data_IF_949963660423
#
_entry.id   IF_949963660423
#
_cell.length_a   1.000
_cell.length_b   1.000
_cell.length_c   1.000
_cell.angle_alpha   90.00
_cell.angle_beta   90.00
_cell.angle_gamma   90.00
#
_symmetry.space_group_name_H-M   'P 1'
#
loop_
_entity.id
_entity.type
_entity.pdbx_description
1 polymer ?
#
# COMPACT_ATOMS: atom_id res chain seq x y z
N UNK A 1 4.61 15.36 -9.68
CA UNK A 1 4.30 15.17 -7.90
C UNK A 1 3.55 16.20 -7.47
N UNK A 2 3.16 17.37 -7.58
CA UNK A 2 2.81 18.67 -7.30
C UNK A 2 1.15 18.18 -7.36
N UNK A 3 0.84 18.16 -8.62
CA UNK A 3 -0.31 18.02 -9.06
C UNK A 3 -1.15 17.10 -8.85
N UNK A 4 -0.34 15.68 -8.34
CA UNK A 4 -0.99 14.47 -7.51
C UNK A 4 -1.47 14.73 -6.20
N UNK A 5 -0.74 15.74 -5.71
CA UNK A 5 -1.29 15.89 -4.61
C UNK A 5 -2.22 16.91 -4.37
N UNK A 6 -2.54 17.86 -5.16
CA UNK A 6 -3.29 19.03 -5.50
C UNK A 6 -4.58 17.66 -5.76
N UNK A 7 -4.63 16.75 -6.79
CA UNK A 7 -5.48 15.58 -6.74
C UNK A 7 -6.13 15.17 -5.68
N UNK A 8 -5.58 14.32 -5.25
CA UNK A 8 -5.55 13.60 -4.05
C UNK A 8 -6.24 14.65 -2.71
N UNK A 9 -5.86 15.95 -2.86
CA UNK A 9 -6.26 16.91 -1.74
C UNK A 9 -7.96 17.31 -2.26
N UNK A 10 -8.14 17.51 -3.59
CA UNK A 10 -9.47 17.40 -4.38
C UNK A 10 -10.17 16.68 -4.14
N UNK A 11 -9.94 15.43 -4.32
CA UNK A 11 -11.01 14.12 -4.22
C UNK A 11 -11.32 14.13 -3.02
N UNK A 12 -9.96 14.15 -1.93
CA UNK A 12 -10.80 14.23 -0.38
C UNK A 12 -11.64 15.24 -0.11
N UNK A 13 -11.74 16.26 -0.65
CA UNK A 13 -12.84 17.79 -0.35
C UNK A 13 -14.09 16.93 -1.05
N UNK A 14 -13.77 16.83 -2.26
CA UNK A 14 -15.06 16.41 -2.98
C UNK A 14 -15.97 14.98 -2.61
N UNK A 15 -15.51 14.22 -1.96
CA UNK A 15 -15.59 13.06 -1.37
C UNK A 15 -15.93 12.10 0.11
N UNK A 16 -15.24 13.78 0.82
CA UNK A 16 -15.66 14.08 2.18
C UNK A 16 -16.84 13.61 3.03
N UNK A 17 -17.90 13.14 2.61
CA UNK A 17 -19.00 13.17 3.34
C UNK A 17 -19.43 11.35 2.79
N UNK A 18 -18.32 10.79 2.07
CA UNK A 18 -19.06 9.72 1.81
C UNK A 18 -18.19 8.47 2.02
N UNK A 19 -18.81 7.44 2.71
CA UNK A 19 -18.45 5.84 2.98
C UNK A 19 -17.91 4.98 1.77
N UNK A 20 -16.94 4.07 1.56
CA UNK A 20 -16.93 3.15 1.10
C UNK A 20 -18.60 2.08 1.01
N UNK A 21 -19.14 1.62 -0.18
CA UNK A 21 -19.85 0.97 -0.16
C UNK A 21 -19.92 -0.39 0.53
N UNK A 22 -21.22 -0.96 1.50
CA UNK A 22 -21.13 -1.48 2.20
C UNK A 22 -19.74 -1.57 3.67
N UNK A 23 -19.22 -0.54 3.77
CA UNK A 23 -18.25 -0.54 4.73
C UNK A 23 -18.79 0.96 5.95
N UNK A 24 -17.77 1.37 6.68
CA UNK A 24 -17.81 2.22 7.35
C UNK A 24 -16.16 2.97 7.14
N UNK A 25 -15.57 2.54 6.12
CA UNK A 25 -13.75 3.61 5.80
C UNK A 25 -14.53 4.34 4.50
N UNK A 26 -13.63 5.52 5.06
CA UNK A 26 -13.58 6.84 3.55
C UNK A 26 -13.63 6.33 2.40
N UNK A 27 -14.82 7.12 1.63
CA UNK A 27 -14.61 6.84 0.23
C UNK A 27 -12.73 7.14 -0.49
N UNK A 28 -12.18 8.21 -0.21
CA UNK A 28 -11.10 8.32 -0.68
C UNK A 28 -9.97 6.92 -0.28
N UNK A 29 -10.30 6.02 0.07
CA UNK A 29 -9.04 5.00 0.07
C UNK A 29 -9.17 4.51 -1.03
N UNK A 30 -10.89 4.63 -1.75
CA UNK A 30 -10.52 3.85 -3.23
C UNK A 30 -9.72 4.35 -4.63
N UNK A 31 -9.95 5.97 -4.44
CA UNK A 31 -9.50 6.70 -5.55
C UNK A 31 -7.61 6.50 -5.45
N UNK A 32 -7.15 6.15 -4.21
CA UNK A 32 -6.02 6.98 -3.87
C UNK A 32 -5.32 5.14 -4.14
N UNK A 33 -6.24 4.40 -3.89
CA UNK A 33 -5.90 2.50 -4.48
C UNK A 33 -5.37 2.52 -5.83
N UNK A 34 -6.27 3.20 -6.82
CA UNK A 34 -6.19 3.33 -8.25
C UNK A 34 -5.35 4.21 -8.58
N UNK A 35 -4.79 5.59 -7.97
CA UNK A 35 -3.50 6.01 -8.36
C UNK A 35 -1.97 4.97 -7.89
N UNK A 36 -2.29 4.21 -6.81
CA UNK A 36 -1.68 3.62 -6.48
C UNK A 36 -0.49 2.53 -7.71
N UNK A 37 -1.96 1.87 -8.24
CA UNK A 37 -2.02 0.73 -9.11
C UNK A 37 -1.38 1.56 -10.28
N UNK A 38 -1.56 2.25 -11.13
CA UNK A 38 -1.11 3.42 -11.96
C UNK A 38 0.41 4.09 -11.58
N UNK A 39 0.68 4.54 -10.38
CA UNK A 39 2.22 4.43 -9.84
C UNK A 39 3.12 3.07 -10.18
N UNK A 40 2.69 1.80 -10.14
CA UNK A 40 3.32 1.12 -9.83
C UNK A 40 3.53 -0.05 -11.23
N UNK A 41 2.43 0.56 -11.81
CA UNK A 41 2.69 0.65 -13.18
C UNK A 41 3.47 1.53 -14.46
N UNK A 42 3.71 2.25 -13.67
CA UNK A 42 4.87 3.53 -14.58
C UNK A 42 3.41 4.23 -15.43
N UNK A 43 2.62 4.28 -15.40
CA UNK A 43 1.51 4.79 -15.95
C UNK A 43 2.18 6.47 -16.19
N UNK A 44 1.04 7.16 -17.25
CA UNK A 44 1.80 8.50 -17.06
C UNK A 44 1.24 9.67 -15.94
N UNK A 45 1.53 10.36 -15.56
CA UNK A 45 0.91 11.53 -14.38
C UNK A 45 -0.10 11.79 -14.94
N UNK A 46 -0.72 12.14 -15.96
CA UNK A 46 -2.20 12.28 -16.30
C UNK A 46 -3.18 10.96 -15.70
N UNK A 47 -2.83 9.96 -16.32
CA UNK A 47 -3.69 8.98 -16.14
C UNK A 47 -3.43 8.33 -13.89
N UNK A 48 -2.58 8.70 -13.78
CA UNK A 48 -2.50 8.72 -12.14
C UNK A 48 -3.53 9.69 -11.83
N UNK A 49 -3.37 11.09 -12.21
CA UNK A 49 -4.11 12.20 -11.67
C UNK A 49 -5.68 11.63 -12.35
N UNK A 50 -6.19 11.30 -12.92
CA UNK A 50 -7.12 11.23 -13.71
C UNK A 50 -7.67 10.13 -12.70
N UNK A 51 -6.98 9.13 -12.76
CA UNK A 51 -7.21 7.46 -11.69
C UNK A 51 -7.62 8.28 -10.15
N UNK A 52 -6.88 9.42 -9.97
CA UNK A 52 -7.33 9.93 -8.42
C UNK A 52 -8.50 10.68 -8.94
N UNK A 53 -9.20 10.64 -9.55
CA UNK A 53 -10.47 11.63 -9.77
C UNK A 53 -11.23 11.44 -10.52
N UNK A 54 -11.28 9.68 -10.70
CA UNK A 54 -12.29 9.03 -11.61
C UNK A 54 -13.46 9.10 -11.29
N UNK A 55 -14.24 9.09 -10.01
CA UNK A 55 -15.44 9.17 -9.85
C UNK A 55 -16.23 10.48 -9.03
N UNK A 56 -15.31 11.62 -9.15
CA UNK A 56 -15.79 12.79 -8.81
C UNK A 56 -16.55 13.56 -9.69
N UNK A 57 -16.67 12.87 -10.86
CA UNK A 57 -17.61 13.60 -11.91
C UNK A 57 -18.81 12.59 -12.04
N UNK A 58 -18.94 11.46 -11.21
CA UNK A 58 -20.01 10.61 -10.98
C UNK A 58 -20.68 10.59 -9.64
N UNK A 59 -19.93 10.67 -8.77
CA UNK A 59 -20.52 10.35 -7.16
C UNK A 59 -20.49 11.84 -6.54
N UNK A 60 -20.21 13.23 -7.10
CA UNK A 60 -19.81 14.00 -6.15
C UNK A 60 -20.38 15.35 -7.41
N UNK A 61 -20.72 16.61 -6.63
CA UNK A 61 -21.09 17.70 -7.87
C UNK A 61 -20.02 18.59 -8.93
N UNK A 62 -19.13 17.81 -8.43
CA UNK A 62 -18.04 18.47 -9.05
C UNK A 62 -17.81 18.10 -11.12
N UNK A 63 -18.05 19.36 -11.42
CA UNK A 63 -18.09 19.51 -13.07
C UNK A 63 -17.01 18.87 -14.06
N UNK A 64 -17.25 18.91 -14.97
CA UNK A 64 -15.94 18.68 -15.54
C UNK A 64 -15.22 20.08 -16.08
N UNK A 65 -16.20 21.11 -16.54
CA UNK A 65 -15.18 22.23 -16.57
C UNK A 65 -14.66 22.61 -15.42
N UNK A 66 -15.12 22.11 -13.91
CA UNK A 66 -14.35 23.12 -13.01
C UNK A 66 -12.67 21.64 -12.62
N UNK A 67 -12.73 20.36 -13.25
CA UNK A 67 -11.88 19.88 -13.87
C UNK A 67 -10.79 19.95 -14.49
N UNK A 68 -11.40 20.35 -15.47
CA UNK A 68 -10.62 21.02 -16.74
C UNK A 68 -9.61 22.55 -16.57
N UNK A 69 -10.67 23.24 -16.06
CA UNK A 69 -9.57 24.12 -15.53
C UNK A 69 -9.17 24.16 -14.46
N UNK A 70 -8.85 23.17 -13.59
CA UNK A 70 -8.08 22.76 -12.21
C UNK A 70 -6.66 21.64 -12.84
N UNK A 71 -6.61 20.90 -13.18
CA UNK A 71 -6.04 19.88 -14.02
C UNK A 71 -5.80 19.54 -15.55
N UNK A 72 -6.54 20.19 -15.93
CA UNK A 72 -6.36 20.19 -17.52
C UNK A 72 -7.06 19.19 -18.47
N UNK A 73 -7.42 19.76 -19.70
CA UNK A 73 -8.58 18.90 -20.35
C UNK A 73 -8.50 17.74 -20.59
N UNK A 74 -7.18 17.05 -20.83
CA UNK A 74 -6.54 15.51 -20.85
C UNK A 74 -6.93 15.20 -19.52
N UNK A 75 -7.09 15.69 -18.80
CA UNK A 75 -7.46 14.54 -17.43
C UNK A 75 -8.60 14.38 -17.22
N UNK A 76 -9.53 15.81 -17.73
CA UNK A 76 -11.04 15.88 -17.92
C UNK A 76 -11.81 14.52 -18.20
N UNK A 77 -10.99 14.70 -20.04
CA UNK A 77 -11.51 13.75 -20.77
C UNK A 77 -11.08 12.22 -20.09
N UNK A 78 -10.23 12.00 -19.97
CA UNK A 78 -9.65 10.38 -18.78
C UNK A 78 -10.58 10.53 -18.17
N UNK A 79 -10.68 11.14 -17.40
CA UNK A 79 -12.29 10.95 -15.95
C UNK A 79 -13.23 10.86 -16.39
N UNK A 80 -13.58 11.73 -17.47
CA UNK A 80 -15.17 11.34 -17.92
C UNK A 80 -15.27 9.81 -19.33
N UNK A 81 -13.97 9.66 -19.51
CA UNK A 81 -14.31 8.52 -20.50
C UNK A 81 -13.90 7.32 -19.12
N UNK A 82 -13.63 7.39 -18.23
CA UNK A 82 -13.66 6.22 -17.30
C UNK A 82 -14.76 6.22 -16.12
N UNK A 83 -15.68 7.18 -16.64
CA UNK A 83 -16.84 7.21 -15.56
C UNK A 83 -18.29 6.21 -16.77
N UNK A 84 -19.12 6.21 -15.68
CA UNK A 84 -20.17 5.42 -16.24
C UNK A 84 -21.47 6.17 -16.77
N UNK A 85 -21.88 6.04 -18.13
CA UNK A 85 -23.08 7.14 -18.43
C UNK A 85 -23.86 6.92 -17.35
N UNK A 86 -25.24 7.69 -17.98
CA UNK A 86 -26.39 8.13 -17.38
C UNK A 86 -27.03 7.11 -16.50
N UNK A 87 -26.79 7.46 -15.28
CA UNK A 87 -27.36 6.59 -14.30
C UNK A 87 -28.66 6.16 -14.40
N UNK A 88 -29.56 6.69 -15.14
CA UNK A 88 -30.93 6.25 -15.52
C UNK A 88 -31.20 5.11 -15.99
N UNK A 89 -30.41 4.42 -16.88
CA UNK A 89 -30.38 3.65 -17.66
C UNK A 89 -30.13 2.48 -16.68
N UNK A 90 -30.54 0.66 -16.90
CA UNK A 90 -30.53 -0.35 -16.49
C UNK A 90 -28.82 -0.66 -15.80
N UNK A 91 -28.85 -1.41 -14.58
CA UNK A 91 -27.86 -1.99 -14.45
C UNK A 91 -26.63 -2.79 -16.14
N UNK A 92 -27.35 -3.33 -16.50
CA UNK A 92 -26.98 -4.46 -17.59
C UNK A 92 -26.62 -3.29 -18.60
N UNK A 93 -27.44 -2.68 -19.10
CA UNK A 93 -27.23 -1.48 -20.38
C UNK A 93 -25.92 -0.88 -19.87
N UNK A 94 -25.87 0.00 -18.59
CA UNK A 94 -24.52 0.63 -18.62
C UNK A 94 -23.36 -0.50 -18.47
N UNK A 95 -23.63 -1.30 -17.65
CA UNK A 95 -22.23 -2.42 -17.82
C UNK A 95 -21.98 -2.79 -19.63
N UNK A 96 -22.61 -3.07 -20.12
CA UNK A 96 -22.54 -3.19 -21.93
C UNK A 96 -22.10 -2.26 -22.24
N UNK A 97 -22.49 -1.10 -22.44
CA UNK A 97 -21.66 0.27 -22.85
C UNK A 97 -20.84 0.11 -22.37
N UNK A 98 -20.00 -0.03 -20.99
CA UNK A 98 -18.87 0.04 -20.61
C UNK A 98 -17.94 -0.70 -21.14
N UNK A 99 -17.90 -2.40 -21.31
CA UNK A 99 -17.52 -3.59 -22.19
C UNK A 99 -17.07 -3.09 -23.71
N UNK A 100 -18.12 -2.25 -24.25
CA UNK A 100 -18.08 -1.94 -25.71
C UNK A 100 -17.11 -0.91 -26.12
N UNK A 101 -17.51 -0.02 -25.16
CA UNK A 101 -16.70 1.19 -24.95
C UNK A 101 -15.16 0.83 -25.13
N UNK A 102 -15.06 0.20 -23.63
CA UNK A 102 -13.52 -0.36 -23.09
C UNK A 102 -12.41 -0.94 -24.34
N UNK A 103 -13.28 -1.28 -25.69
CA UNK A 103 -12.76 -2.20 -26.39
C UNK A 103 -11.76 -1.19 -27.58
N UNK A 104 -12.37 0.00 -27.92
CA UNK A 104 -12.02 1.30 -28.66
C UNK A 104 -11.59 1.93 -28.20
N UNK A 105 -11.94 2.66 -26.22
CA UNK A 105 -11.34 3.32 -25.88
C UNK A 105 -10.12 3.64 -25.96
N UNK A 106 -9.47 5.07 -25.61
CA UNK A 106 -7.91 5.31 -25.52
C UNK A 106 -7.26 3.58 -24.52
N UNK A 107 -5.62 4.71 -24.34
CA UNK A 107 -5.42 3.42 -23.91
C UNK A 107 -5.15 3.93 -22.42
N UNK A 108 -4.99 5.17 -22.24
CA UNK A 108 -5.22 6.17 -20.70
C UNK A 108 -6.71 5.58 -19.98
N UNK A 109 -7.49 5.80 -20.89
CA UNK A 109 -9.02 5.68 -20.72
C UNK A 109 -9.06 4.09 -19.58
N UNK A 110 -8.54 3.37 -20.25
CA UNK A 110 -8.28 1.45 -20.16
C UNK A 110 -7.11 0.97 -19.11
N UNK A 111 -6.30 2.02 -19.13
CA UNK A 111 -5.29 2.07 -17.50
C UNK A 111 -6.57 2.63 -16.34
N UNK A 112 -6.94 3.80 -16.74
CA UNK A 112 -7.24 4.20 -15.13
C UNK A 112 -8.40 2.81 -15.05
N UNK A 113 -9.28 3.11 -16.06
CA UNK A 113 -10.44 1.72 -15.86
C UNK A 113 -9.96 0.36 -15.52
N UNK A 114 -9.17 -0.19 -15.86
CA UNK A 114 -8.18 -1.47 -15.30
C UNK A 114 -7.63 -1.26 -14.34
N UNK A 115 -7.29 -0.01 -13.35
CA UNK A 115 -6.41 0.19 -12.65
C UNK A 115 -8.22 0.53 -11.43
N UNK A 116 -9.05 0.99 -11.59
CA UNK A 116 -10.20 1.19 -10.71
C UNK A 116 -10.63 -1.09 -10.67
N UNK A 117 -11.33 -1.11 -11.72
CA UNK A 117 -11.68 -2.58 -11.62
C UNK A 117 -10.57 -3.43 -11.07
N UNK A 118 -9.63 -3.16 -10.69
CA UNK A 118 -8.40 -4.04 -10.51
C UNK A 118 -8.34 -3.82 -8.78
N UNK A 119 -8.19 -2.44 -8.40
CA UNK A 119 -8.89 -2.30 -7.03
C UNK A 119 -10.18 -2.68 -6.34
N UNK A 120 -11.01 -2.93 -7.16
CA UNK A 120 -12.33 -3.46 -6.94
C UNK A 120 -12.32 -4.78 -6.81
N UNK A 121 -12.03 -5.68 -7.78
CA UNK A 121 -11.65 -7.43 -7.63
C UNK A 121 -10.81 -7.49 -6.35
N UNK A 122 -9.58 -6.46 -6.25
CA UNK A 122 -9.20 -7.51 -4.46
C UNK A 122 -9.80 -7.14 -3.63
N UNK A 123 -10.83 -6.04 -3.57
CA UNK A 123 -11.94 -5.33 -1.96
C UNK A 123 -12.63 -6.77 -2.31
N UNK A 124 -13.21 -6.88 -3.12
CA UNK A 124 -14.66 -8.37 -3.31
C UNK A 124 -14.01 -9.40 -2.90
N UNK A 125 -12.27 -9.80 -3.21
CA UNK A 125 -11.80 -11.19 -3.12
C UNK A 125 -11.67 -11.28 -1.66
N UNK A 126 -11.06 -9.97 -0.56
CA UNK A 126 -10.73 -9.86 0.47
C UNK A 126 -11.65 -9.98 1.36
N UNK A 127 -13.26 -9.33 0.86
CA UNK A 127 -14.37 -9.11 1.66
C UNK A 127 -14.60 -10.33 1.56
N UNK A 128 -14.60 -11.26 0.71
CA UNK A 128 -15.35 -12.76 0.88
C UNK A 128 -14.62 -13.82 1.55
N UNK A 129 -13.48 -13.72 1.62
CA UNK A 129 -12.73 -14.17 3.00
C UNK A 129 -12.72 -13.61 4.27
N UNK A 130 -13.56 -12.43 4.73
CA UNK A 130 -13.89 -12.64 5.97
C UNK A 130 -15.40 -12.67 5.89
N UNK A 131 -16.22 -12.28 5.09
CA UNK A 131 -17.71 -12.71 5.18
C UNK A 131 -18.51 -13.67 4.37
N UNK A 132 -17.81 -14.61 3.67
CA UNK A 132 -17.96 -15.95 2.79
C UNK A 132 -19.05 -15.02 1.79
N UNK A 133 -20.07 -16.50 1.64
CA UNK A 133 -21.17 -16.18 0.91
C UNK A 133 -22.21 -14.64 1.47
N UNK A 134 -22.20 -14.01 2.65
CA UNK A 134 -22.84 -12.78 3.10
C UNK A 134 -22.42 -11.69 2.05
N UNK A 135 -21.44 -11.92 1.42
CA UNK A 135 -20.60 -10.94 0.73
C UNK A 135 -21.66 -10.12 -0.27
N UNK A 136 -22.48 -11.19 -0.98
CA UNK A 136 -23.18 -10.99 -2.17
C UNK A 136 -24.26 -10.37 -1.79
N UNK A 137 -24.52 -10.26 -0.87
CA UNK A 137 -26.20 -9.74 -0.17
C UNK A 137 -25.77 -7.87 -0.30
N UNK A 138 -24.37 -7.72 -0.67
CA UNK A 138 -24.34 -5.89 -1.04
C UNK A 138 -24.27 -6.11 -1.95
N UNK A 139 -24.46 -6.93 -3.44
CA UNK A 139 -24.55 -6.66 -4.83
C UNK A 139 -26.21 -7.21 -4.95
N UNK A 140 -26.60 -5.79 -5.67
CA UNK A 140 -28.45 -6.58 -6.11
C UNK A 140 -28.23 -6.64 -6.87
N UNK A 141 -27.31 -7.59 -7.49
CA UNK A 141 -27.42 -8.25 -9.25
C UNK A 141 -26.95 -9.80 -8.92
N UNK A 142 -26.33 -9.84 -7.56
CA UNK A 142 -25.90 -11.51 -7.08
C UNK A 142 -24.20 -11.41 -7.61
N UNK A 143 -23.91 -12.66 -7.17
CA UNK A 143 -22.05 -12.88 -7.58
C UNK A 143 -22.27 -12.95 -9.03
N UNK A 144 -22.87 -14.27 -9.83
CA UNK A 144 -23.40 -14.68 -11.60
C UNK A 144 -22.50 -13.16 -12.41
N UNK A 145 -23.77 -11.87 -12.02
CA UNK A 145 -23.71 -10.92 -12.79
C UNK A 145 -22.13 -10.14 -12.41
N UNK A 146 -21.66 -10.07 -11.33
CA UNK A 146 -20.00 -9.58 -10.98
C UNK A 146 -19.74 -10.73 -11.84
N UNK A 147 -19.58 -11.59 -12.07
CA UNK A 147 -18.64 -12.58 -12.51
C UNK A 147 -18.77 -12.62 -14.06
N UNK A 148 -19.95 -12.42 -15.04
CA UNK A 148 -20.20 -12.08 -15.89
C UNK A 148 -19.29 -10.46 -16.26
N UNK A 149 -19.47 -9.51 -15.74
CA UNK A 149 -19.04 -8.58 -16.22
C UNK A 149 -17.72 -8.24 -16.29
N UNK A 150 -16.83 -8.98 -14.81
CA UNK A 150 -15.61 -8.68 -14.66
C UNK A 150 -14.48 -9.61 -16.09
N UNK A 151 -15.41 -10.86 -16.50
CA UNK A 151 -15.24 -12.17 -17.35
C UNK A 151 -14.78 -10.87 -18.47
N UNK A 152 -16.13 -9.95 -19.19
CA UNK A 152 -16.39 -8.91 -20.41
C UNK A 152 -15.27 -8.38 -20.14
N UNK A 153 -14.44 -7.87 -19.12
CA UNK A 153 -13.84 -6.96 -18.66
C UNK A 153 -12.52 -7.11 -19.52
N UNK A 154 -11.79 -8.26 -18.98
CA UNK A 154 -10.75 -9.20 -19.28
C UNK A 154 -11.03 -9.28 -21.43
N UNK A 155 -11.40 -9.39 -21.78
CA UNK A 155 -11.92 -9.82 -23.32
C UNK A 155 -11.53 -8.14 -23.68
N UNK A 156 -12.19 -6.88 -23.01
CA UNK A 156 -12.26 -5.74 -23.67
C UNK A 156 -10.26 -5.06 -23.27
N UNK A 157 -10.06 -5.76 -22.25
CA UNK A 157 -8.75 -4.95 -22.05
C UNK A 157 -7.76 -5.87 -22.79
N UNK A 158 -7.66 -7.28 -23.17
CA UNK A 158 -7.22 -8.01 -24.01
C UNK A 158 -6.90 -7.59 -25.34
N UNK A 159 -7.58 -6.75 -26.01
CA UNK A 159 -8.05 -6.38 -27.58
C UNK A 159 -7.26 -5.54 -28.18
N UNK A 160 -6.08 -5.04 -26.95
CA UNK A 160 -4.36 -4.39 -27.62
C UNK A 160 -3.87 -5.03 -26.80
N UNK A 161 -2.60 -5.43 -27.60
CA UNK A 161 -1.54 -5.85 -26.37
C UNK A 161 -0.67 -4.95 -25.87
N UNK A 162 -0.96 -4.51 -25.13
CA UNK A 162 -0.35 -3.73 -24.05
C UNK A 162 0.30 -4.76 -22.58
N UNK A 163 2.10 -4.29 -22.43
CA UNK A 163 2.42 -5.55 -21.39
C UNK A 163 2.32 -4.56 -20.32
N UNK A 164 1.56 -4.06 -19.39
CA UNK A 164 1.12 -3.49 -18.00
C UNK A 164 0.93 -4.73 -17.47
N UNK A 165 1.40 -5.10 -16.32
CA UNK A 165 1.43 -6.22 -15.09
C UNK A 165 -0.17 -5.86 -14.57
N UNK A 166 -0.68 -5.15 -14.66
CA UNK A 166 -2.14 -4.67 -13.86
C UNK A 166 -2.39 -5.48 -14.59
N UNK A 167 -2.82 -5.62 -16.18
CA UNK A 167 -4.11 -6.19 -17.03
C UNK A 167 -3.64 -7.79 -16.83
N UNK A 168 -2.30 -8.25 -16.26
CA UNK A 168 -2.11 -9.72 -16.17
C UNK A 168 -2.64 -9.87 -14.60
N UNK A 169 -2.57 -8.95 -13.53
CA UNK A 169 -3.51 -9.51 -12.30
C UNK A 169 -5.00 -9.82 -12.46
N UNK A 170 -5.04 -8.31 -13.13
CA UNK A 170 -6.60 -8.27 -13.06
C UNK A 170 -7.14 -9.79 -13.95
N UNK A 171 -6.62 -10.12 -15.13
CA UNK A 171 -6.94 -11.28 -15.89
C UNK A 171 -6.81 -12.57 -14.26
N UNK A 172 -5.70 -12.37 -13.78
CA UNK A 172 -5.47 -13.87 -13.13
C UNK A 172 -6.53 -13.68 -11.25
N UNK A 173 -7.32 -12.73 -11.22
CA UNK A 173 -7.67 -11.82 -10.36
C UNK A 173 -9.12 -12.58 -10.76
N UNK A 174 -9.65 -12.57 -11.80
CA UNK A 174 -11.55 -12.86 -12.51
C UNK A 174 -11.19 -14.32 -12.85
N UNK A 175 -9.80 -14.70 -12.91
CA UNK A 175 -9.35 -16.02 -12.97
C UNK A 175 -10.29 -16.81 -11.31
N UNK A 176 -9.66 -16.35 -10.25
CA UNK A 176 -9.77 -16.65 -9.26
C UNK A 176 -11.18 -16.65 -8.54
N UNK A 177 -12.07 -15.12 -8.93
CA UNK A 177 -13.34 -14.83 -8.75
C UNK A 177 -14.23 -16.37 -9.31
N UNK A 178 -13.60 -16.15 -10.99
CA UNK A 178 -14.65 -17.56 -11.34
C UNK A 178 -14.65 -18.51 -10.63
N UNK A 179 -13.53 -19.44 -10.17
CA UNK A 179 -13.29 -20.54 -9.66
C UNK A 179 -13.98 -20.60 -7.99
N UNK A 180 -14.14 -19.19 -7.67
CA UNK A 180 -14.58 -19.49 -6.59
C UNK A 180 -16.23 -19.26 -6.46
N UNK A 181 -16.79 -18.56 -7.58
CA UNK A 181 -18.17 -18.51 -7.73
C UNK A 181 -19.02 -20.06 -8.70
N UNK A 182 -18.29 -20.45 -9.33
CA UNK A 182 -18.62 -21.61 -10.43
C UNK A 182 -18.41 -23.09 -9.82
N UNK A 183 -17.24 -23.33 -9.34
CA UNK A 183 -16.23 -24.66 -8.29
C UNK A 183 -17.30 -24.66 -7.25
N UNK A 184 -17.62 -24.07 -6.76
CA UNK A 184 -18.02 -23.88 -5.25
C UNK A 184 -16.77 -24.03 -4.66
N UNK A 185 -15.45 -24.44 -4.72
CA UNK A 185 -14.15 -24.16 -3.99
C UNK A 185 -13.87 -22.85 -3.63
N UNK A 186 -13.98 -22.83 -2.04
CA UNK A 186 -13.04 -21.66 -1.66
C UNK A 186 -11.71 -21.56 -1.79
N UNK A 187 -11.60 -20.56 -2.67
CA UNK A 187 -10.36 -20.38 -2.95
C UNK A 187 -9.38 -21.09 -1.77
N UNK A 188 -8.38 -21.81 -1.93
CA UNK A 188 -7.94 -22.50 -1.06
C UNK A 188 -5.83 -21.87 -1.33
N UNK A 189 -6.30 -21.03 -0.61
CA UNK A 189 -4.94 -19.98 0.38
C UNK A 189 -4.44 -19.04 -0.99
N UNK A 190 -4.56 -17.66 0.04
CA UNK A 190 -3.78 -16.45 -0.74
C UNK A 190 -4.52 -15.32 -1.26
N UNK A 191 -5.71 -14.82 -0.59
CA UNK A 191 -5.99 -13.08 -0.35
C UNK A 191 -5.92 -12.17 0.69
N UNK A 192 -5.18 -11.71 1.48
CA UNK A 192 -5.40 -10.69 2.38
C UNK A 192 -4.82 -9.16 2.13
N UNK A 193 -5.53 -8.19 1.85
CA UNK A 193 -5.15 -6.89 2.16
C UNK A 193 -5.71 -6.53 2.91
N UNK A 194 -4.69 -6.10 3.93
CA UNK A 194 -6.26 -5.56 4.70
C UNK A 194 -6.01 -3.85 4.88
N UNK A 195 -7.51 -3.26 5.29
CA UNK A 195 -7.58 -1.97 4.44
C UNK A 195 -6.56 -1.00 5.94
N UNK A 196 -5.78 -0.03 5.35
CA UNK A 196 -5.40 0.82 5.94
C UNK A 196 -4.84 1.71 4.95
N UNK A 197 -5.35 3.20 5.43
CA UNK A 197 -4.84 4.35 4.81
C UNK A 197 -3.75 4.24 4.80
N UNK A 198 -2.48 4.65 3.48
CA UNK A 198 -1.46 5.00 3.95
C UNK A 198 -1.01 6.31 4.46
N UNK A 199 -1.94 6.81 4.72
CA UNK A 199 -1.59 8.25 5.71
C UNK A 199 -1.66 8.17 7.05
N UNK A 200 -2.80 7.05 7.52
CA UNK A 200 -2.62 6.74 8.78
C UNK A 200 -1.91 5.65 9.05
N UNK A 201 -1.12 5.04 8.36
CA UNK A 201 -0.03 3.91 8.46
C UNK A 201 1.26 4.90 8.55
N UNK A 202 1.33 6.07 7.60
CA UNK A 202 2.87 6.41 7.85
C UNK A 202 2.11 7.58 9.10
N UNK A 203 1.24 8.17 9.48
CA UNK A 203 0.80 8.81 10.50
C UNK A 203 1.19 7.79 12.14
N UNK A 204 1.50 6.67 11.81
CA UNK A 204 1.98 5.93 13.03
C UNK A 204 3.22 5.66 13.12
N UNK A 205 3.94 5.79 12.44
CA UNK A 205 5.40 6.05 11.87
C UNK A 205 5.95 7.37 11.99
N UNK A 206 5.33 8.16 11.71
CA UNK A 206 5.77 9.79 11.38
C UNK A 206 5.16 10.46 12.37
N UNK A 207 5.84 11.06 13.49
CA UNK A 207 5.44 12.02 14.62
C UNK A 207 5.69 13.17 13.74
N UNK A 208 5.57 14.24 14.06
CA UNK A 208 6.30 15.93 14.14
C UNK A 208 7.49 16.01 15.06
N UNK A 209 7.50 14.70 16.17
CA UNK A 209 8.48 15.09 16.83
C UNK A 209 10.03 13.89 16.54
N UNK A 210 9.59 13.37 15.51
CA UNK A 210 10.50 12.29 14.25
C UNK A 210 11.27 12.99 13.88
N UNK A 211 11.29 14.68 13.90
CA UNK A 211 12.42 15.51 13.31
C UNK A 211 13.65 15.87 14.40
N UNK A 212 14.80 16.09 14.19
CA UNK A 212 15.97 16.59 14.55
C UNK A 212 15.66 17.37 15.38
N UNK A 213 16.29 18.05 16.55
CA UNK A 213 15.98 19.53 17.13
C UNK A 213 16.96 20.23 16.15
N UNK A 214 17.97 19.98 16.14
CA UNK A 214 19.37 20.41 15.97
C UNK A 214 19.53 20.36 14.05
N UNK A 215 18.34 19.61 13.34
CA UNK A 215 18.72 19.41 12.31
C UNK A 215 19.70 18.53 11.33
N UNK A 216 20.31 17.71 12.91
CA UNK A 216 21.19 16.13 12.54
C UNK A 216 20.61 15.11 12.67
N UNK A 217 20.15 14.48 11.55
CA UNK A 217 19.25 12.95 11.85
C UNK A 217 20.14 12.49 12.68
N UNK A 218 18.94 11.26 13.36
CA UNK A 218 19.64 10.04 14.42
C UNK A 218 19.35 8.97 13.88
N UNK A 219 20.53 8.09 14.08
CA UNK A 219 20.16 6.90 14.17
C UNK A 219 20.43 5.76 14.77
N UNK A 220 19.64 5.52 15.51
CA UNK A 220 19.78 4.54 16.79
C UNK A 220 19.44 2.77 16.55
N UNK A 221 20.71 2.48 16.92
CA UNK A 221 20.83 0.86 16.81
C UNK A 221 20.86 0.49 17.89
N UNK A 222 19.51 -0.66 17.87
CA UNK A 222 19.73 -1.22 19.76
C UNK A 222 20.05 -2.48 19.16
N UNK A 223 21.07 -3.91 19.80
CA UNK A 223 21.34 -4.67 19.44
C UNK A 223 21.46 -5.91 20.62
N UNK A 224 21.26 -7.00 20.67
CA UNK A 224 21.37 -7.76 21.72
C UNK A 224 20.59 -9.06 21.47
N UNK A 225 21.10 -10.14 22.66
CA UNK A 225 20.39 -11.62 22.10
C UNK A 225 18.95 -11.51 22.38
N UNK A 226 18.02 -12.59 21.76
CA UNK A 226 17.16 -12.93 21.87
C UNK A 226 16.43 -13.00 23.52
N UNK A 227 15.21 -11.62 24.09
CA UNK A 227 14.62 -11.79 24.86
C UNK A 227 15.32 -10.87 26.00
N UNK A 228 16.55 -9.97 25.43
CA UNK A 228 17.69 -8.88 26.18
C UNK A 228 16.91 -7.93 26.50
N UNK A 229 15.68 -7.24 26.19
CA UNK A 229 14.19 -6.16 26.52
C UNK A 229 15.30 -5.23 25.31
N UNK A 230 15.55 -5.47 24.34
CA UNK A 230 15.59 -4.69 23.24
C UNK A 230 14.41 -3.72 23.01
N UNK A 231 13.11 -4.40 22.71
CA UNK A 231 11.87 -3.96 22.36
C UNK A 231 11.61 -3.29 23.75
N UNK A 232 11.85 -3.53 25.05
CA UNK A 232 11.06 -2.86 26.00
C UNK A 232 12.02 -1.43 26.31
N UNK A 233 13.45 -1.48 25.50
CA UNK A 233 14.13 -0.27 25.61
C UNK A 233 13.83 0.39 24.39
N UNK A 234 13.46 0.53 23.41
CA UNK A 234 13.33 0.84 22.19
C UNK A 234 11.91 2.07 22.53
N UNK A 235 10.41 0.99 23.49
CA UNK A 235 9.60 1.58 23.44
C UNK A 235 9.63 2.76 24.46
N UNK A 236 10.44 2.43 25.29
CA UNK A 236 10.52 2.91 26.96
C UNK A 236 11.72 4.79 25.71
N UNK A 237 12.51 5.00 25.34
CA UNK A 237 13.60 5.74 24.86
C UNK A 237 12.62 6.11 23.51
N UNK A 238 12.92 5.55 22.52
CA UNK A 238 12.40 5.90 21.09
C UNK A 238 11.28 6.19 20.49
N UNK A 239 10.27 5.49 21.07
CA UNK A 239 8.68 5.59 20.81
C UNK A 239 7.95 6.69 19.93
N UNK A 240 8.36 8.07 20.87
CA UNK A 240 7.90 9.36 20.43
C UNK A 240 8.91 9.70 19.45
N UNK A 241 9.83 10.01 19.55
CA UNK A 241 11.20 11.08 18.58
C UNK A 241 11.39 9.96 17.69
N UNK A 242 11.26 9.02 17.16
CA UNK A 242 12.10 7.99 16.30
C UNK A 242 10.75 7.33 15.51
N UNK A 243 11.24 7.23 13.59
CA UNK A 243 10.59 6.49 13.12
C UNK A 243 10.86 5.10 13.51
N UNK A 244 10.23 4.07 13.65
CA UNK A 244 10.42 2.55 13.68
C UNK A 244 10.73 2.05 12.54
N UNK A 245 11.86 1.48 12.45
CA UNK A 245 11.66 0.59 11.06
C UNK A 245 11.72 -0.83 12.12
N UNK A 246 10.83 -1.53 11.68
CA UNK A 246 10.68 -2.92 12.30
C UNK A 246 9.95 -3.77 11.35
N UNK A 247 10.26 -4.92 10.78
CA UNK A 247 9.27 -5.46 10.28
C UNK A 247 8.34 -6.53 11.05
N UNK A 248 8.44 -6.76 12.28
CA UNK A 248 7.44 -6.90 12.95
C UNK A 248 6.22 -6.17 12.85
N UNK A 249 6.25 -4.86 13.26
CA UNK A 249 5.66 -3.79 13.48
C UNK A 249 4.56 -3.50 11.74
N UNK A 250 5.55 -3.64 10.65
CA UNK A 250 4.97 -3.68 9.19
C UNK A 250 4.11 -4.94 9.16
N UNK A 251 4.59 -6.21 9.53
CA UNK A 251 3.73 -7.31 9.41
C UNK A 251 2.40 -7.14 10.07
N UNK A 252 2.81 -6.93 11.09
CA UNK A 252 1.26 -6.46 12.24
C UNK A 252 0.10 -5.36 11.11
N UNK A 253 0.57 -4.58 10.37
CA UNK A 253 -0.24 -3.66 9.72
C UNK A 253 -0.72 -4.20 8.62
N UNK A 254 0.37 -4.66 7.71
CA UNK A 254 -0.23 -5.83 6.68
C UNK A 254 -1.37 -6.58 6.86
N UNK A 255 -1.25 -7.26 8.09
CA UNK A 255 -2.35 -8.53 8.19
C UNK A 255 -2.04 -9.55 8.77
N UNK A 256 -0.63 -9.84 8.99
CA UNK A 256 0.02 -11.04 9.56
C UNK A 256 -0.69 -11.73 10.35
N UNK A 257 -0.97 -12.75 10.27
CA UNK A 257 -2.16 -13.63 11.95
C UNK A 257 -0.23 -14.30 12.05
N UNK A 258 -0.80 -15.40 13.48
CA UNK A 258 0.37 -14.80 14.45
C UNK A 258 1.11 -16.44 14.41
N UNK A 259 2.31 -16.10 13.23
CA UNK A 259 3.54 -17.28 12.97
C UNK A 259 4.79 -16.34 13.13
N UNK A 260 5.61 -17.42 13.38
CA UNK A 260 7.25 -16.78 13.10
C UNK A 260 7.24 -16.94 11.89
N UNK A 261 7.01 -17.75 10.73
CA UNK A 261 7.26 -17.55 9.43
C UNK A 261 6.42 -16.72 9.21
N UNK A 262 6.64 -15.34 8.53
CA UNK A 262 6.50 -14.38 7.39
C UNK A 262 5.93 -15.42 6.18
N UNK A 263 4.16 -15.20 5.50
CA UNK A 263 3.57 -15.88 4.69
C UNK A 263 4.36 -14.92 3.64
N UNK A 264 4.26 -16.06 2.35
CA UNK A 264 5.18 -15.96 1.12
C UNK A 264 4.19 -14.25 0.58
N UNK A 265 3.02 -14.23 0.91
CA UNK A 265 2.11 -13.25 0.75
C UNK A 265 1.83 -12.06 1.87
N UNK A 266 2.54 -12.43 3.13
CA UNK A 266 2.73 -11.17 3.79
C UNK A 266 4.13 -10.41 3.32
N UNK A 267 4.92 -11.26 2.75
CA UNK A 267 6.62 -10.61 2.48
C UNK A 267 6.42 -8.89 1.72
N UNK A 268 5.83 -9.26 0.43
CA UNK A 268 6.00 -8.45 -0.34
C UNK A 268 5.17 -7.42 -0.02
N UNK A 269 3.92 -6.94 0.67
CA UNK A 269 3.15 -5.89 1.08
C UNK A 269 3.78 -5.31 2.52
N UNK A 270 4.61 -5.94 3.23
CA UNK A 270 5.68 -6.23 4.14
C UNK A 270 6.66 -5.39 4.05
N UNK A 271 7.25 -6.07 2.63
CA UNK A 271 9.08 -5.57 2.30
C UNK A 271 8.63 -3.94 1.77
N UNK A 272 6.93 -4.00 0.65
CA UNK A 272 6.44 -2.54 0.25
C UNK A 272 6.65 -1.50 1.17
N UNK A 273 5.83 -1.56 2.54
CA UNK A 273 5.59 -0.96 3.46
C UNK A 273 6.68 -0.40 4.31
N UNK A 274 7.42 -1.33 4.44
CA UNK A 274 8.92 -1.23 4.95
C UNK A 274 10.05 0.03 4.50
N UNK A 275 9.63 -0.61 3.26
CA UNK A 275 11.03 0.20 2.14
C UNK A 275 9.99 1.93 1.82
N UNK A 276 8.69 2.00 1.62
CA UNK A 276 8.28 3.45 2.01
C UNK A 276 8.83 3.66 2.93
N UNK A 277 8.53 3.18 4.25
CA UNK A 277 8.79 3.77 5.62
C UNK A 277 10.21 4.37 5.54
N UNK A 278 11.87 3.71 5.58
CA UNK A 278 12.58 3.76 5.09
C UNK A 278 13.14 4.95 4.47
N UNK A 279 12.40 4.83 3.08
CA UNK A 279 12.78 5.68 2.09
C UNK A 279 12.50 7.42 3.02
N UNK A 280 10.94 7.09 2.75
CA UNK A 280 10.49 8.71 3.47
C UNK A 280 11.20 9.28 4.47
N UNK A 281 11.79 8.22 5.46
CA UNK A 281 12.62 8.73 6.70
C UNK A 281 13.93 9.07 6.90
N UNK A 282 14.42 8.22 5.13
CA UNK A 282 15.61 8.99 5.23
C UNK A 282 15.49 10.12 4.36
N UNK A 283 14.80 10.42 3.15
CA UNK A 283 14.03 11.76 2.48
C UNK A 283 14.01 12.83 3.24
N UNK A 284 13.14 12.92 4.36
CA UNK A 284 12.80 13.70 5.18
C UNK A 284 14.27 13.55 6.72
N UNK A 285 14.95 13.51 6.48
CA UNK A 285 15.99 13.31 7.71
C UNK A 285 15.22 13.60 8.81
N UNK A 286 14.53 12.29 9.29
CA UNK A 286 13.64 11.73 10.50
C UNK A 286 15.14 11.08 11.37
N UNK A 287 14.96 11.07 13.03
CA UNK A 287 15.46 10.14 13.22
C UNK A 287 14.96 8.86 13.26
N UNK A 288 15.73 7.95 13.30
CA UNK A 288 15.25 5.93 13.21
C UNK A 288 15.83 5.76 14.18
N UNK A 289 14.85 4.71 14.54
CA UNK A 289 15.43 3.78 15.65
C UNK A 289 14.76 2.68 14.51
N UNK A 290 15.78 1.47 14.79
CA UNK A 290 15.59 -0.15 14.48
C UNK A 290 16.40 -1.16 15.78
N UNK A 291 16.39 -2.49 15.31
CA UNK A 291 16.53 -3.48 16.20
C UNK A 291 17.46 -4.34 15.38
N UNK A 292 18.32 -5.32 16.01
CA UNK A 292 19.16 -6.20 15.26
C UNK A 292 19.98 -7.21 16.14
N UNK A 293 20.00 -8.47 15.96
CA UNK A 293 20.55 -9.15 17.04
C UNK A 293 22.14 -8.82 17.00
N UNK A 294 22.64 -8.46 15.73
CA UNK A 294 24.47 -8.00 16.01
C UNK A 294 25.07 -9.34 15.84
N UNK A 295 24.17 -10.46 14.81
CA UNK A 295 25.01 -11.72 14.84
C UNK A 295 26.25 -11.96 14.19
N UNK A 296 26.33 -10.41 12.65
CA UNK A 296 27.02 -10.10 11.79
C UNK A 296 28.11 -9.36 11.62
N UNK A 297 29.09 -8.94 12.10
CA UNK A 297 29.90 -7.26 11.83
C UNK A 297 29.52 -7.50 10.95
N UNK A 298 29.81 -7.65 9.59
CA UNK A 298 29.64 -7.50 8.10
C UNK A 298 28.68 -6.61 7.86
N UNK A 299 27.12 -7.06 8.29
CA UNK A 299 25.83 -6.40 8.17
C UNK A 299 25.54 -5.53 9.08
N UNK A 300 25.80 -5.44 10.15
CA UNK A 300 26.15 -4.44 11.04
C UNK A 300 26.85 -3.21 10.18
N UNK A 301 28.15 -3.12 9.97
CA UNK A 301 28.75 -2.31 9.39
C UNK A 301 28.49 -1.77 8.04
N UNK A 302 27.58 -2.42 7.38
CA UNK A 302 27.22 -2.10 5.86
C UNK A 302 25.88 -1.12 6.22
N UNK A 303 25.28 -1.26 6.90
CA UNK A 303 24.19 -0.38 7.68
C UNK A 303 24.78 0.31 8.35
N UNK A 304 25.84 0.51 8.82
CA UNK A 304 26.02 2.13 10.17
C UNK A 304 26.58 2.91 8.85
N UNK A 305 27.53 2.30 7.75
CA UNK A 305 27.99 3.26 6.61
C UNK A 305 27.23 3.41 5.75
N UNK A 306 26.26 3.12 5.20
CA UNK A 306 25.28 3.34 5.20
C UNK A 306 24.01 4.49 5.27
N UNK A 307 24.07 4.69 6.40
CA UNK A 307 22.91 5.69 7.36
C UNK A 307 24.17 6.98 7.64
N UNK A 308 25.17 6.87 8.10
CA UNK A 308 26.81 7.77 7.78
C UNK A 308 26.60 8.30 6.41
N UNK A 309 26.62 7.38 5.70
CA UNK A 309 26.45 8.51 4.40
C UNK A 309 25.82 9.27 3.75
N UNK A 310 24.55 9.10 4.54
CA UNK A 310 22.86 9.97 4.40
C UNK A 310 22.97 11.11 5.46
N UNK A 311 23.93 11.23 6.01
CA UNK A 311 24.43 12.70 6.83
C UNK A 311 23.47 11.99 8.33
N UNK A 312 23.48 10.98 8.71
CA UNK A 312 23.15 10.54 9.99
C UNK A 312 24.06 10.44 11.09
N UNK A 313 24.18 10.65 12.20
CA UNK A 313 24.74 10.68 13.96
C UNK A 313 24.29 9.45 13.56
N UNK A 314 24.98 8.12 14.14
CA UNK A 314 24.64 6.68 14.36
C UNK A 314 24.90 6.54 16.14
N UNK A 315 23.88 6.59 16.65
CA UNK A 315 24.36 5.49 18.35
C UNK A 315 24.31 4.28 17.81
N UNK A 316 24.56 3.55 18.65
CA UNK A 316 24.74 1.92 18.97
C UNK A 316 24.83 1.74 20.25
N UNK A 317 23.58 1.05 20.84
CA UNK A 317 23.31 0.81 21.99
C UNK A 317 22.99 -0.92 22.07
N UNK A 318 23.83 -1.83 22.98
CA UNK A 318 24.11 -2.80 23.22
C UNK A 318 23.06 -3.16 24.89
N UNK A 319 22.32 -3.99 24.61
CA UNK A 319 21.43 -4.46 25.44
C UNK A 319 21.37 -5.76 26.26
N UNK A 320 22.11 -5.60 27.50
CA UNK A 320 22.66 -6.97 28.45
C UNK A 320 21.19 -7.23 29.21
N UNK A 321 20.96 -9.15 29.09
CA UNK A 321 20.70 -9.10 30.71
C UNK A 321 20.93 -10.49 31.33
N UNK A 322 20.18 -10.44 32.24
CA UNK A 322 20.45 -12.18 32.87
C UNK A 322 20.52 -13.46 31.91
N UNK A 323 20.75 -14.45 31.43
CA UNK A 323 20.44 -15.61 30.62
C UNK A 323 19.06 -16.13 31.25
N UNK A 324 18.88 -16.39 32.39
CA UNK A 324 17.29 -17.03 32.59
C UNK A 324 16.23 -15.81 32.56
N UNK A 325 16.52 -14.05 33.09
CA UNK A 325 15.53 -13.58 32.77
C UNK A 325 15.12 -13.61 31.04
N UNK A 326 16.29 -13.19 30.35
CA UNK A 326 15.83 -13.35 28.57
C UNK A 326 15.48 -14.70 28.57
N UNK A 327 16.00 -15.86 28.93
CA UNK A 327 14.80 -17.41 28.98
C UNK A 327 13.45 -16.97 29.02
N UNK A 328 12.90 -16.58 30.48
CA UNK A 328 11.60 -16.52 31.38
C UNK A 328 11.19 -15.23 29.96
N UNK A 329 11.53 -14.23 29.70
CA UNK A 329 11.31 -13.38 28.78
C UNK A 329 10.73 -13.95 27.21
N UNK A 330 11.13 -14.73 26.92
CA UNK A 330 11.29 -15.57 25.49
C UNK A 330 10.21 -16.34 25.46
N UNK A 331 10.13 -16.92 26.81
CA UNK A 331 8.84 -18.14 26.62
C UNK A 331 7.18 -17.55 27.10
N UNK A 332 7.79 -16.24 27.91
CA UNK A 332 6.13 -15.24 28.20
C UNK A 332 5.95 -14.66 27.58
N UNK A 333 6.58 -14.48 26.27
CA UNK A 333 6.44 -13.16 25.32
C UNK A 333 4.81 -13.69 24.28
N UNK A 334 3.95 -12.94 24.26
CA UNK A 334 3.11 -12.41 23.35
C UNK A 334 2.88 -13.37 22.14
N UNK A 335 2.22 -14.00 21.33
CA UNK A 335 1.96 -14.37 20.32
C UNK A 335 2.08 -14.00 18.77
N UNK A 336 1.97 -12.68 19.46
CA UNK A 336 2.39 -11.18 17.98
C UNK A 336 3.13 -10.69 18.42
N UNK A 337 4.67 -11.12 19.46
CA UNK A 337 6.41 -10.85 19.76
C UNK A 337 6.79 -11.15 18.89
N UNK A 338 7.25 -11.17 17.41
CA UNK A 338 8.42 -11.64 16.88
C UNK A 338 9.48 -10.91 16.96
N UNK A 339 10.46 -11.93 17.55
CA UNK A 339 11.93 -11.52 17.23
C UNK A 339 12.29 -11.06 16.56
N UNK A 340 13.58 -10.12 17.03
CA UNK A 340 14.51 -9.66 15.51
C UNK A 340 15.20 -10.18 14.89
N UNK A 341 15.31 -11.71 15.54
CA UNK A 341 16.01 -12.90 14.73
C UNK A 341 14.85 -13.00 13.37
N UNK A 342 13.83 -13.13 12.95
CA UNK A 342 13.27 -13.23 11.97
C UNK A 342 13.00 -11.88 11.02
N UNK A 343 13.14 -11.01 11.79
CA UNK A 343 13.18 -9.20 11.31
C UNK A 343 14.01 -8.51 10.68
N UNK A 344 15.27 -8.91 11.14
CA UNK A 344 16.32 -7.86 10.70
C UNK A 344 17.28 -8.07 9.86
N UNK A 345 17.08 -8.92 8.77
CA UNK A 345 17.26 -8.86 7.51
C UNK A 345 16.92 -7.92 6.42
N UNK A 346 15.02 -7.83 7.12
CA UNK A 346 14.24 -6.90 6.31
C UNK A 346 14.76 -5.13 6.40
N UNK A 347 14.76 -5.07 7.92
CA UNK A 347 15.28 -3.58 8.18
C UNK A 347 16.68 -3.83 7.68
N UNK A 348 17.64 -4.03 7.06
CA UNK A 348 18.60 -4.55 6.89
C UNK A 348 18.50 -3.58 5.20
N UNK A 349 17.86 -4.38 4.99
CA UNK A 349 17.47 -4.47 3.28
C UNK A 349 16.83 -3.29 2.94
N UNK A 350 16.27 -2.64 3.79
CA UNK A 350 15.11 -1.44 3.38
C UNK A 350 16.13 0.02 3.70
N UNK A 351 16.98 -0.04 5.21
CA UNK A 351 17.88 0.67 5.38
C UNK A 351 18.99 1.18 4.04
N UNK A 352 19.53 0.08 3.66
CA UNK A 352 20.97 -0.02 2.52
C UNK A 352 19.84 0.14 1.02
N UNK A 353 18.45 -0.01 1.03
CA UNK A 353 17.72 0.28 -0.37
C UNK A 353 17.51 1.58 -0.36
N UNK A 354 17.06 2.25 0.65
CA UNK A 354 16.57 3.97 1.12
C UNK A 354 17.36 4.72 0.77
N UNK A 355 18.75 4.10 1.12
CA UNK A 355 20.20 4.88 1.85
C UNK A 355 20.91 5.00 -0.28
N UNK A 356 21.08 3.85 -0.52
CA UNK A 356 21.27 3.89 -2.46
C UNK A 356 20.28 4.78 -2.92
N UNK A 357 19.21 5.20 -2.78
CA UNK A 357 18.36 5.46 -3.84
C UNK A 357 18.28 7.09 -3.73
N UNK A 358 18.66 7.85 -2.18
CA UNK A 358 18.28 9.03 -1.64
C UNK A 358 20.25 9.71 -2.55
N UNK A 359 21.02 8.78 -2.24
CA UNK A 359 22.42 9.26 -2.84
C UNK A 359 22.00 9.30 -4.62
N UNK A 360 21.54 8.32 -5.72
CA UNK A 360 21.46 8.72 -6.62
C UNK A 360 20.35 9.74 -7.17
N UNK A 361 19.69 10.45 -5.96
CA UNK A 361 18.95 11.45 -6.06
C UNK A 361 19.67 12.51 -5.98
N UNK A 362 20.28 12.74 -5.12
CA UNK A 362 21.18 13.98 -4.46
C UNK A 362 22.58 13.97 -5.79
N UNK A 363 22.80 12.74 -6.68
CA UNK A 363 24.04 13.17 -7.54
C UNK A 363 23.03 14.18 -8.67
N UNK A 364 21.79 13.22 -8.91
CA UNK A 364 21.03 14.11 -9.87
C UNK A 364 20.52 15.42 -10.04
N UNK A 365 20.67 15.81 -8.81
CA UNK A 365 20.73 17.07 -8.48
C UNK A 365 21.64 17.95 -8.27
N UNK A 366 22.92 18.00 -8.48
CA UNK A 366 24.38 18.17 -8.52
C UNK A 366 24.50 18.64 -10.13
#
# INVERSE_FOLDING_TARGET
MEKIIEAVEFATKAHMKQVRKGTDLPYILHPIGVGKILIQNKCPEECIIAGILHDVLEDTSVTFEELSGKFGERVADIVKGASEPDKSDSWENRKKHTIEFLKTASDEIRMVSCADKLDNIRSILNDYNKEGEKLWGRFRRGKEEQLWYYSSLVESFRAKRYEYAMFKDFEYLVGLLKDLIVSRKSPQKEYVIKKMNMDEIMNKFFTPSSLPEDGMPEFALLMGGPGSGKTTLRDKEYSKNYVLIDASEAFKIVGGTKYHEFGKDIIEPMEFLGSVIAAKAIEEKRNIVTEMIGESPDDMQAVINAMKSCGYKVQLSYVECDPNEAYLRSINKPDDDISAVYTQKYHQSWLLEACKENRSSSELKK
#
